data_IF_386923934024
#
_entry.id   IF_386923934024
#
_cell.length_a   1.000
_cell.length_b   1.000
_cell.length_c   1.000
_cell.angle_alpha   90.00
_cell.angle_beta   90.00
_cell.angle_gamma   90.00
#
_symmetry.space_group_name_H-M   'P 1'
#
loop_
_entity.id
_entity.type
_entity.pdbx_description
1 polymer ?
#
# COMPACT_ATOMS: atom_id res chain seq x y z
N UNK A 1 1.63 11.39 2.45
CA UNK A 1 1.48 11.48 1.40
C UNK A 1 0.01 11.44 0.83
N UNK A 2 -0.51 11.53 -0.21
CA UNK A 2 -2.28 11.28 -0.44
C UNK A 2 -1.84 9.60 -1.16
N UNK A 3 -0.87 9.51 -2.19
CA UNK A 3 -0.97 8.26 -2.73
C UNK A 3 -0.01 7.19 -2.09
N UNK A 4 0.40 5.99 -2.02
CA UNK A 4 1.59 5.22 -1.69
C UNK A 4 1.36 4.50 -3.40
N UNK A 5 2.65 3.68 -4.09
CA UNK A 5 2.14 2.62 -4.76
C UNK A 5 2.64 1.90 -4.49
N UNK A 6 2.03 0.30 -5.25
CA UNK A 6 1.74 -0.87 -4.58
C UNK A 6 2.88 -1.70 -3.98
N UNK A 7 4.70 -0.85 -4.93
CA UNK A 7 5.82 -1.38 -5.42
C UNK A 7 6.72 -0.91 -4.16
N UNK A 8 5.92 0.46 -2.99
CA UNK A 8 6.83 0.52 -2.63
C UNK A 8 6.83 0.67 -1.10
N UNK A 9 5.59 0.20 -0.72
CA UNK A 9 5.06 -0.42 0.41
C UNK A 9 5.54 -1.76 0.58
N UNK A 10 5.03 -2.18 2.27
CA UNK A 10 5.67 -3.82 2.69
C UNK A 10 4.72 -3.69 4.01
N UNK A 11 5.10 -4.98 4.96
CA UNK A 11 3.92 -5.61 6.23
C UNK A 11 4.26 -4.33 7.43
N UNK A 12 5.88 -3.50 7.20
CA UNK A 12 5.72 -2.14 8.25
C UNK A 12 4.87 -1.31 7.87
N UNK A 13 4.49 -0.91 6.70
CA UNK A 13 3.50 0.39 6.13
C UNK A 13 1.99 0.06 6.55
N UNK A 14 1.22 -0.49 7.71
CA UNK A 14 0.35 -0.84 7.77
C UNK A 14 -0.47 0.33 8.51
N UNK A 15 -0.03 0.95 9.12
CA UNK A 15 -0.45 2.74 9.73
C UNK A 15 -0.22 3.78 8.59
N UNK A 16 0.16 3.56 7.83
CA UNK A 16 -0.12 4.52 6.04
C UNK A 16 -0.79 3.89 5.12
N UNK A 17 -0.98 2.21 4.83
CA UNK A 17 -1.74 1.85 3.69
C UNK A 17 -2.76 0.80 4.14
N UNK A 18 -3.00 0.35 5.68
CA UNK A 18 -3.98 -0.79 5.88
C UNK A 18 -3.33 -2.04 5.42
N UNK A 19 -3.83 -2.68 6.40
CA UNK A 19 -3.26 -4.63 6.42
C UNK A 19 -3.63 -5.10 4.97
N UNK A 20 -4.39 -4.83 3.92
CA UNK A 20 -4.41 -5.07 2.85
C UNK A 20 -3.85 -4.51 1.61
N UNK A 21 -3.24 -2.81 1.95
CA UNK A 21 -2.28 -2.27 1.06
C UNK A 21 -0.48 -3.31 1.46
N UNK A 22 -0.61 -3.25 2.67
CA UNK A 22 0.61 -3.55 2.86
C UNK A 22 0.78 -5.12 2.68
N UNK A 23 -0.06 -5.75 2.58
CA UNK A 23 0.06 -7.62 2.46
C UNK A 23 -0.36 -7.56 0.01
N UNK A 24 -0.70 -6.62 -0.25
CA UNK A 24 -0.58 -6.58 -1.58
C UNK A 24 1.08 -6.21 -2.06
N UNK A 25 1.28 -5.21 -1.21
CA UNK A 25 2.95 -5.00 -1.82
C UNK A 25 4.06 -5.62 -1.45
N UNK A 26 3.72 -6.92 -0.06
CA UNK A 26 4.55 -8.01 0.19
C UNK A 26 4.66 -8.53 -1.43
N UNK A 27 3.41 -8.99 -1.94
CA UNK A 27 3.01 -10.43 -2.85
C UNK A 27 3.59 -9.42 -4.24
N UNK A 28 3.69 -7.90 -4.25
CA UNK A 28 4.12 -7.18 -5.55
C UNK A 28 5.57 -7.48 -5.74
N UNK A 29 6.49 -6.88 -4.33
CA UNK A 29 7.54 -7.32 -4.36
C UNK A 29 8.54 -8.90 -4.15
N UNK A 30 7.34 -9.58 -3.77
CA UNK A 30 7.40 -11.28 -3.64
C UNK A 30 7.68 -11.63 -5.70
N UNK A 31 7.29 -10.85 -6.67
CA UNK A 31 6.85 -11.18 -7.77
C UNK A 31 5.57 -11.73 -8.12
N UNK A 32 4.82 -11.92 -7.48
CA UNK A 32 3.82 -12.76 -7.91
C UNK A 32 2.48 -11.56 -8.95
N UNK A 33 1.65 -12.01 -9.62
CA UNK A 33 0.93 -11.71 -10.13
C UNK A 33 -0.09 -10.66 -9.44
N UNK A 34 0.19 -9.44 -8.82
CA UNK A 34 0.04 -8.22 -8.31
C UNK A 34 -0.07 -7.05 -9.70
N UNK A 35 -1.57 -6.73 -9.99
CA UNK A 35 -1.95 -6.09 -10.87
C UNK A 35 -1.02 -4.30 -10.35
N UNK A 36 -0.26 -3.54 -11.27
CA UNK A 36 -0.14 -2.03 -11.43
C UNK A 36 -1.02 -1.46 -10.72
N UNK A 37 -0.79 -0.98 -9.31
CA UNK A 37 -1.70 -0.02 -8.45
C UNK A 37 -0.88 0.75 -7.31
N UNK A 38 -2.02 1.58 -6.83
CA UNK A 38 -1.63 2.40 -5.78
C UNK A 38 -2.64 2.34 -4.63
N UNK A 39 -2.41 2.87 -3.31
CA UNK A 39 -3.24 3.11 -2.41
C UNK A 39 -3.15 4.44 -2.02
N UNK A 40 -4.73 4.49 -1.11
CA UNK A 40 -5.07 5.76 -1.38
C UNK A 40 -4.82 5.70 0.52
N UNK A 41 -4.01 6.90 1.22
CA UNK A 41 -3.34 6.78 2.43
C UNK A 41 -4.53 6.80 3.49
N UNK A 42 -3.99 6.15 4.53
CA UNK A 42 -5.18 6.53 5.85
C UNK A 42 -4.80 7.87 6.55
N UNK A 43 -4.08 8.31 6.32
CA UNK A 43 -3.65 9.58 6.14
C UNK A 43 -4.52 10.78 5.50
N UNK A 44 -4.85 10.46 4.76
CA UNK A 44 -6.23 11.46 3.43
C UNK A 44 -7.13 11.07 4.47
N UNK A 45 -7.57 9.50 4.28
CA UNK A 45 -8.94 9.52 4.67
C UNK A 45 -8.80 10.47 6.47
N UNK A 46 -7.46 10.33 7.41
CA UNK A 46 -7.68 11.19 8.30
C UNK A 46 -7.81 12.64 8.09
N UNK A 47 -7.63 13.40 6.92
CA UNK A 47 -7.63 14.71 7.04
C UNK A 47 -9.32 15.16 5.67
N UNK A 48 -9.90 13.59 5.34
CA UNK A 48 -10.94 14.58 4.48
C UNK A 48 -12.34 13.85 4.64
#
# INVERSE_FOLDING_TARGET
MIIAWIDEVDNTDIELVGGKGASLGELKQAELPVPDAFVVTAETFRRF
#
